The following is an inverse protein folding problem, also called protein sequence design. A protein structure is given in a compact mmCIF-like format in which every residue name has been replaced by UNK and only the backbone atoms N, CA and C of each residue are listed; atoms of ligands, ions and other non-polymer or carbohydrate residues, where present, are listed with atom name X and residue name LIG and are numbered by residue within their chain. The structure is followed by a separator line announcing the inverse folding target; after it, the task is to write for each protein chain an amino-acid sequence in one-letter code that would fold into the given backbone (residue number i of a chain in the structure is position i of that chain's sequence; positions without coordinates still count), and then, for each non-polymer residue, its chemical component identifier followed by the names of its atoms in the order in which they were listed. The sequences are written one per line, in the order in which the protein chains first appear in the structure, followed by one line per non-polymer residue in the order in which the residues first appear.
data_IF_903138414266
#
_entry.id   IF_903138414266
#
_cell.length_a   1.000
_cell.length_b   1.000
_cell.length_c   1.000
_cell.angle_alpha   90.00
_cell.angle_beta   90.00
_cell.angle_gamma   90.00
#
_symmetry.space_group_name_H-M   'P 1'
#
loop_
_entity.id
_entity.type
_entity.pdbx_description
1 polymer ?
#
# COMPACT_ATOMS: atom_id res chain seq x y z
N UNK A 1 0.47 58.70 31.02
CA UNK A 1 1.41 57.33 30.70
C UNK A 1 1.04 56.75 31.52
N UNK A 2 -0.40 56.32 32.19
CA UNK A 2 -0.56 55.64 33.88
C UNK A 2 -0.38 54.54 33.14
N UNK A 3 0.75 53.96 33.51
CA UNK A 3 0.46 52.31 34.00
C UNK A 3 -0.87 51.32 34.82
N UNK A 4 -0.27 50.65 35.13
CA UNK A 4 -0.94 49.80 36.08
C UNK A 4 -1.14 49.99 37.04
N UNK A 5 -2.35 50.05 38.00
CA UNK A 5 -2.77 50.61 39.10
C UNK A 5 -1.97 49.95 40.42
N UNK A 6 -1.62 49.53 41.62
CA UNK A 6 -1.61 49.00 42.49
C UNK A 6 -2.10 47.11 42.59
N UNK A 7 -3.55 47.44 42.21
CA UNK A 7 -4.40 46.74 42.29
C UNK A 7 -4.22 44.99 41.41
N UNK A 8 -3.79 46.41 40.14
CA UNK A 8 -4.01 45.78 38.59
C UNK A 8 -2.70 44.63 39.26
N UNK A 9 -1.72 45.66 39.49
CA UNK A 9 -0.20 44.27 39.44
C UNK A 9 -0.16 43.51 40.38
N UNK A 10 -0.62 43.23 41.86
CA UNK A 10 -1.18 42.35 42.44
C UNK A 10 -1.97 41.41 42.16
N UNK A 11 -2.88 41.86 41.16
CA UNK A 11 -3.86 40.63 40.47
C UNK A 11 -2.90 39.65 39.86
N UNK A 12 -2.19 40.61 38.51
CA UNK A 12 -1.40 40.16 37.54
C UNK A 12 -0.41 39.06 38.22
N UNK A 13 0.13 39.05 39.08
CA UNK A 13 0.96 38.25 39.97
C UNK A 13 0.68 37.11 40.22
N UNK A 14 -0.41 37.72 41.25
CA UNK A 14 -1.21 35.99 41.73
C UNK A 14 -1.57 35.32 40.51
N UNK A 15 -2.39 35.87 39.48
CA UNK A 15 -2.77 35.17 38.10
C UNK A 15 -1.61 34.51 37.42
N UNK A 16 -0.16 35.04 37.75
CA UNK A 16 1.01 34.70 37.21
C UNK A 16 1.38 33.35 37.48
N UNK A 17 1.17 33.25 38.68
CA UNK A 17 1.55 32.59 40.12
C UNK A 17 0.70 31.12 39.74
N UNK A 18 -0.35 31.25 39.52
CA UNK A 18 -1.80 29.91 39.10
C UNK A 18 -1.39 30.15 37.97
N UNK A 19 -0.84 30.28 37.19
CA UNK A 19 -0.36 30.15 35.55
C UNK A 19 0.71 29.23 35.58
N UNK A 20 1.44 29.58 36.31
CA UNK A 20 3.05 28.83 36.40
C UNK A 20 2.76 27.27 37.27
N UNK A 21 1.89 27.48 37.89
CA UNK A 21 1.37 26.14 38.76
C UNK A 21 0.84 25.52 37.94
N UNK A 22 -0.12 25.83 37.48
CA UNK A 22 -1.29 25.11 36.62
C UNK A 22 -0.24 24.70 35.20
N UNK A 23 0.97 24.89 34.85
CA UNK A 23 1.60 24.61 33.25
C UNK A 23 2.45 23.53 34.07
N UNK A 24 3.39 23.65 35.07
CA UNK A 24 3.90 22.49 35.89
C UNK A 24 2.62 21.52 36.01
N UNK A 25 1.66 21.68 36.73
CA UNK A 25 0.92 20.07 36.46
C UNK A 25 0.29 19.84 35.49
N UNK A 26 0.34 20.35 34.00
CA UNK A 26 0.26 19.85 32.66
C UNK A 26 2.14 19.23 32.56
N UNK A 27 2.82 18.67 33.20
CA UNK A 27 3.64 18.33 33.28
C UNK A 27 3.41 16.41 33.62
N UNK A 28 3.50 15.73 32.35
CA UNK A 28 3.16 14.12 32.66
C UNK A 28 4.64 13.82 32.81
N UNK A 29 4.19 13.03 33.92
CA UNK A 29 5.02 11.56 34.36
C UNK A 29 5.54 10.86 33.09
N UNK A 30 6.38 10.03 33.35
CA UNK A 30 6.57 8.90 32.46
C UNK A 30 5.73 7.91 32.88
N UNK A 31 4.79 7.55 33.68
CA UNK A 31 4.32 6.17 33.99
C UNK A 31 2.32 7.00 33.24
N UNK A 32 2.63 6.55 31.77
CA UNK A 32 1.01 6.78 31.55
C UNK A 32 0.33 5.33 31.92
N UNK A 33 -1.06 5.79 32.23
CA UNK A 33 -2.07 3.82 32.22
C UNK A 33 -2.34 3.88 30.43
N UNK A 34 -1.14 2.47 30.07
CA UNK A 34 -1.37 1.88 28.95
C UNK A 34 -2.51 0.70 28.78
N UNK A 35 -3.20 0.73 27.65
CA UNK A 35 -3.78 0.01 26.80
C UNK A 35 -3.30 -1.47 27.16
N UNK A 36 -3.84 -2.79 28.10
CA UNK A 36 -2.82 -3.98 27.80
C UNK A 36 -2.32 -4.40 26.69
N UNK A 37 -1.46 -5.31 26.47
CA UNK A 37 -1.06 -5.47 25.30
C UNK A 37 -2.11 -6.30 24.36
N UNK A 38 -2.39 -6.06 23.09
CA UNK A 38 -2.89 -6.71 22.43
C UNK A 38 -2.52 -8.58 22.40
N UNK A 39 -4.07 -9.21 22.35
CA UNK A 39 -3.31 -10.45 22.48
C UNK A 39 -2.88 -11.01 21.17
N UNK A 40 -1.81 -11.02 20.52
CA UNK A 40 -1.09 -11.62 19.44
C UNK A 40 -1.87 -13.21 19.01
N UNK A 41 -1.86 -13.17 17.65
CA UNK A 41 -2.28 -14.40 17.45
C UNK A 41 -1.04 -15.46 17.57
N UNK A 42 -0.79 -17.06 16.96
CA UNK A 42 0.16 -17.78 16.96
C UNK A 42 1.50 -17.54 15.76
N UNK A 43 0.80 -17.38 14.79
CA UNK A 43 2.08 -16.69 14.05
C UNK A 43 3.08 -15.51 13.80
N UNK A 44 2.10 -14.31 14.51
CA UNK A 44 2.74 -13.33 15.07
C UNK A 44 3.33 -13.42 16.08
N UNK A 45 3.32 -14.16 17.27
CA UNK A 45 4.40 -14.53 18.54
C UNK A 45 5.41 -15.40 17.49
N UNK A 46 4.85 -16.03 17.12
CA UNK A 46 6.79 -17.17 16.48
C UNK A 46 7.14 -16.32 15.33
N UNK A 47 6.92 -15.06 14.88
CA UNK A 47 7.74 -14.29 13.91
C UNK A 47 8.33 -13.09 15.17
N UNK A 48 7.43 -12.43 16.22
CA UNK A 48 7.73 -11.81 17.70
C UNK A 48 8.98 -12.38 18.01
N UNK A 49 8.64 -13.54 18.30
CA UNK A 49 10.04 -14.74 19.00
C UNK A 49 11.40 -14.59 18.55
N UNK A 50 10.79 -14.99 17.19
CA UNK A 50 11.71 -15.44 16.04
C UNK A 50 12.89 -13.91 15.39
N UNK A 51 12.22 -13.03 15.76
CA UNK A 51 12.81 -11.61 15.66
C UNK A 51 13.26 -11.32 16.62
N UNK A 52 13.77 -11.70 17.98
CA UNK A 52 13.56 -10.92 19.12
C UNK A 52 15.05 -10.38 18.91
N UNK A 53 15.94 -11.81 18.51
CA UNK A 53 17.70 -11.68 18.55
C UNK A 53 17.53 -10.88 16.53
N UNK A 54 17.69 -9.89 16.70
CA UNK A 54 17.75 -8.87 14.97
C UNK A 54 18.77 -9.12 14.66
N UNK A 55 18.99 -10.40 13.88
CA UNK A 55 20.27 -11.15 12.76
C UNK A 55 19.50 -10.62 11.62
N UNK A 56 20.82 -10.19 10.80
CA UNK A 56 20.13 -9.58 8.90
C UNK A 56 19.63 -10.87 8.11
N UNK A 57 20.26 -12.16 8.71
CA UNK A 57 19.64 -13.62 8.42
C UNK A 57 17.97 -13.11 8.07
N UNK A 58 17.71 -13.16 9.48
CA UNK A 58 16.14 -13.45 10.78
C UNK A 58 15.21 -12.49 9.41
N UNK A 59 15.98 -11.36 9.92
CA UNK A 59 14.97 -9.48 9.41
C UNK A 59 14.81 -9.81 7.82
N UNK A 60 15.81 -10.53 6.84
CA UNK A 60 15.84 -10.56 5.02
C UNK A 60 14.69 -11.83 5.06
N UNK A 61 14.64 -12.79 5.99
CA UNK A 61 13.57 -14.11 6.08
C UNK A 61 11.85 -13.70 5.89
N UNK A 62 11.91 -13.05 7.31
CA UNK A 62 10.93 -12.28 7.51
C UNK A 62 10.29 -11.23 6.62
N UNK A 63 11.08 -10.34 6.17
CA UNK A 63 10.81 -9.78 5.00
C UNK A 63 10.24 -10.38 3.68
N UNK A 64 10.80 -11.64 3.45
CA UNK A 64 11.08 -12.30 2.09
C UNK A 64 9.12 -13.47 2.31
N UNK A 65 9.16 -13.43 3.90
CA UNK A 65 7.51 -14.41 4.03
C UNK A 65 6.58 -13.21 3.98
N UNK A 66 6.72 -11.48 4.64
CA UNK A 66 5.61 -10.50 4.22
C UNK A 66 5.39 -10.35 2.92
N UNK A 67 6.59 -10.11 2.27
CA UNK A 67 6.48 -9.86 0.65
C UNK A 67 5.91 -11.10 -0.31
N UNK A 68 6.33 -12.56 0.26
CA UNK A 68 4.93 -13.24 -0.14
C UNK A 68 3.58 -13.50 0.13
N UNK A 69 3.09 -13.52 1.35
CA UNK A 69 2.06 -13.14 1.74
C UNK A 69 1.14 -12.09 1.23
N UNK A 70 2.05 -10.64 1.02
CA UNK A 70 1.99 -9.75 0.24
C UNK A 70 0.91 -10.00 -1.47
N UNK A 71 2.21 -10.96 -1.68
CA UNK A 71 2.06 -10.60 -3.16
C UNK A 71 0.94 -12.00 -3.84
N UNK A 72 0.65 -13.34 -2.82
CA UNK A 72 -0.20 -13.91 -2.56
C UNK A 72 -1.42 -13.47 -1.90
N UNK A 73 -1.53 -12.51 -1.13
CA UNK A 73 -3.27 -11.91 -0.74
C UNK A 73 -3.79 -10.86 -1.33
N UNK A 74 -2.81 -10.01 -2.37
CA UNK A 74 -3.28 -8.90 -2.54
C UNK A 74 -3.03 -8.78 -4.15
N UNK A 75 -2.15 -9.82 -4.85
CA UNK A 75 -1.89 -9.96 -6.02
C UNK A 75 -2.62 -11.18 -6.74
N UNK A 76 -2.15 -12.19 -6.41
CA UNK A 76 -2.47 -13.46 -7.44
C UNK A 76 -4.02 -14.41 -6.69
N UNK A 77 -4.40 -13.57 -5.60
CA UNK A 77 -5.80 -14.15 -5.05
C UNK A 77 -6.75 -13.34 -5.77
N UNK A 78 -6.80 -11.77 -5.93
CA UNK A 78 -7.58 -10.70 -6.46
C UNK A 78 -7.37 -11.24 -8.06
N UNK A 79 -5.99 -11.57 -8.79
CA UNK A 79 -5.98 -11.78 -10.10
C UNK A 79 -6.93 -12.97 -10.69
N UNK A 80 -6.88 -14.15 -9.63
CA UNK A 80 -7.67 -15.52 -10.00
C UNK A 80 -9.17 -15.32 -9.83
N UNK A 81 -9.28 -14.19 -8.63
CA UNK A 81 -11.10 -13.87 -8.90
C UNK A 81 -11.53 -13.23 -9.89
N UNK A 82 -10.38 -12.23 -10.28
CA UNK A 82 -10.64 -11.34 -11.96
C UNK A 82 -10.83 -11.91 -13.02
N UNK A 83 -9.82 -13.06 -13.30
CA UNK A 83 -9.61 -14.06 -14.42
C UNK A 83 -10.70 -14.95 -14.30
N UNK A 84 -11.20 -15.81 -13.06
CA UNK A 84 -12.15 -16.49 -13.08
C UNK A 84 -13.98 -15.74 -13.64
N UNK A 85 -14.39 -14.90 -13.36
CA UNK A 85 -15.33 -13.50 -13.30
C UNK A 85 -15.14 -13.15 -14.76
N UNK A 86 -13.82 -12.62 -15.49
CA UNK A 86 -14.46 -12.78 -16.59
C UNK A 86 -14.15 -13.70 -17.97
N UNK A 87 -13.74 -15.02 -17.06
CA UNK A 87 -13.73 -16.37 -18.03
C UNK A 87 -15.31 -16.71 -18.14
N UNK A 88 -15.62 -16.63 -16.93
CA UNK A 88 -17.18 -17.95 -16.77
C UNK A 88 -18.70 -16.43 -16.97
N UNK A 89 -18.06 -15.42 -16.82
CA UNK A 89 -19.43 -14.51 -16.50
C UNK A 89 -19.36 -12.98 -17.72
N UNK A 90 -18.43 -12.63 -17.98
CA UNK A 90 -17.89 -11.59 -18.95
C UNK A 90 -18.41 -12.46 -20.58
N UNK A 91 -17.46 -13.24 -20.70
CA UNK A 91 -17.05 -14.03 -21.96
C UNK A 91 -18.25 -14.60 -22.48
N UNK A 92 -19.17 -15.52 -21.34
CA UNK A 92 -20.46 -15.62 -21.77
C UNK A 92 -21.49 -14.69 -22.38
N UNK A 93 -21.42 -13.82 -22.23
CA UNK A 93 -22.26 -12.79 -22.78
C UNK A 93 -21.85 -12.02 -24.23
N UNK A 94 -22.58 -12.14 -25.10
CA UNK A 94 -22.25 -11.04 -26.54
C UNK A 94 -21.45 -9.92 -26.25
N UNK A 95 -20.40 -9.46 -27.16
CA UNK A 95 -20.25 -7.81 -26.98
C UNK A 95 -19.51 -7.74 -25.84
N UNK A 96 -19.63 -8.43 -24.79
CA UNK A 96 -19.32 -7.81 -23.35
C UNK A 96 -17.45 -7.70 -23.24
N UNK A 97 -16.86 -8.18 -24.01
CA UNK A 97 -15.64 -8.01 -24.36
C UNK A 97 -15.36 -8.25 -26.02
N UNK A 98 -14.94 -6.81 -26.24
CA UNK A 98 -14.33 -6.62 -27.79
C UNK A 98 -13.09 -6.52 -28.08
N UNK A 99 -12.64 -7.48 -28.86
CA UNK A 99 -10.77 -7.12 -28.52
C UNK A 99 -10.85 -6.73 -30.18
N UNK A 100 -9.55 -5.73 -30.81
CA UNK A 100 -9.08 -5.15 -31.63
C UNK A 100 -8.54 -6.74 -32.52
N UNK A 101 -8.65 -6.56 -33.78
CA UNK A 101 -8.34 -7.82 -34.26
C UNK A 101 -6.64 -7.33 -34.58
N UNK A 102 -5.83 -8.33 -34.55
CA UNK A 102 -4.59 -8.07 -34.62
C UNK A 102 -3.91 -8.06 -35.60
N UNK A 103 -2.87 -6.98 -35.85
CA UNK A 103 -2.68 -6.64 -37.14
C UNK A 103 -1.81 -7.62 -37.82
N UNK A 104 -2.09 -7.77 -39.50
CA UNK A 104 -1.68 -8.59 -40.33
C UNK A 104 -0.27 -8.14 -41.08
N UNK A 105 0.81 -8.75 -40.96
CA UNK A 105 2.06 -8.31 -41.81
C UNK A 105 1.93 -9.16 -43.08
N UNK A 106 3.11 -8.95 -44.35
CA UNK A 106 3.05 -9.92 -45.43
C UNK A 106 3.74 -10.70 -45.07
N UNK A 107 3.82 -11.76 -45.33
CA UNK A 107 4.23 -13.29 -44.89
C UNK A 107 4.31 -13.62 -43.49
N UNK A 108 3.27 -13.10 -42.88
CA UNK A 108 2.04 -13.83 -41.94
C UNK A 108 1.47 -14.88 -41.84
N UNK A 109 1.37 -15.77 -40.92
CA UNK A 109 0.32 -17.55 -41.38
C UNK A 109 -1.06 -17.36 -40.51
N UNK A 110 -1.83 -16.99 -40.85
CA UNK A 110 -3.42 -16.75 -40.54
C UNK A 110 -3.34 -18.82 -39.99
N UNK A 111 -3.59 -18.32 -38.30
CA UNK A 111 -3.19 -19.80 -37.20
C UNK A 111 -4.54 -20.45 -37.75
N UNK A 112 -5.78 -19.79 -37.90
CA UNK A 112 -7.33 -20.05 -38.00
C UNK A 112 -7.34 -20.83 -39.58
N UNK A 113 -6.40 -19.92 -40.56
CA UNK A 113 -6.97 -20.54 -41.73
C UNK A 113 -6.18 -21.25 -43.23
N UNK A 114 -4.53 -20.94 -41.82
CA UNK A 114 -3.47 -21.43 -42.32
C UNK A 114 -2.77 -20.85 -43.94
N UNK A 115 -3.69 -19.71 -44.15
CA UNK A 115 -3.09 -18.70 -45.25
C UNK A 115 -2.08 -17.87 -44.82
N UNK A 116 -1.42 -17.26 -46.18
CA UNK A 116 0.09 -16.68 -45.90
C UNK A 116 0.09 -15.20 -46.43
N UNK A 117 0.50 -14.68 -45.92
CA UNK A 117 -0.17 -13.10 -45.83
C UNK A 117 0.80 -12.55 -47.55
N UNK A 118 0.20 -12.33 -48.37
CA UNK A 118 1.18 -12.46 -50.00
C UNK A 118 2.00 -11.07 -49.14
N UNK A 119 3.64 -11.13 -49.74
CA UNK A 119 4.61 -10.14 -49.60
C UNK A 119 4.21 -9.26 -50.18
N UNK A 120 4.67 -7.84 -50.00
CA UNK A 120 4.36 -6.64 -50.80
C UNK A 120 5.31 -6.96 -51.65
N UNK A 121 4.23 -5.89 -52.82
CA UNK A 121 5.57 -6.37 -54.30
C UNK A 121 6.93 -5.02 -53.80
N UNK A 122 7.67 -5.45 -54.56
CA UNK A 122 9.01 -4.75 -54.13
C UNK A 122 8.55 -3.36 -55.27
N UNK A 123 9.07 -2.67 -55.06
CA UNK A 123 8.80 -1.53 -55.93
C UNK A 123 10.22 -1.55 -56.39
N UNK A 124 10.44 -0.80 -57.65
CA UNK A 124 12.00 -1.18 -58.22
C UNK A 124 12.10 0.50 -57.73
N UNK A 125 13.09 0.47 -56.08
CA UNK A 125 12.99 1.78 -55.86
C UNK A 125 14.25 2.46 -56.59
N UNK A 126 14.26 3.28 -57.25
CA UNK A 126 15.13 4.39 -57.26
C UNK A 126 16.28 5.13 -56.25
N UNK A 127 17.10 4.35 -56.00
CA UNK A 127 17.81 5.04 -55.34
C UNK A 127 19.30 5.39 -56.69
#
# INVERSE_FOLDING_TARGET
MSGYTPDEKLRLDQLRTLRRRWLKDQELSPREPVLPPAKKGPVERFWGNFLQEKNLWRIYTFKAYNAGVFTLTRLLIPAWIVHYYVKYHVQTKPYAIVNLKPRLFPGDTIIETGEVVPPMETSSGHH
#
